data_IF_637685194569
#
_entry.id   IF_637685194569
#
_cell.length_a   1.000
_cell.length_b   1.000
_cell.length_c   1.000
_cell.angle_alpha   90.00
_cell.angle_beta   90.00
_cell.angle_gamma   90.00
#
_symmetry.space_group_name_H-M   'P 1'
#
loop_
_entity.id
_entity.type
_entity.pdbx_description
1 polymer ?
#
# COMPACT_ATOMS: atom_id res chain seq x y z
N UNK A 1 0.42 -1.10 13.38
CA UNK A 1 0.41 -1.04 12.18
C UNK A 1 1.96 0.75 12.23
N UNK A 2 2.63 0.82 11.42
CA UNK A 2 3.69 1.71 11.89
C UNK A 2 2.38 3.22 11.78
N UNK A 3 3.12 4.01 11.76
CA UNK A 3 2.04 5.39 11.43
C UNK A 3 1.81 5.86 9.99
N UNK A 4 3.32 6.05 9.58
CA UNK A 4 3.06 6.01 7.99
C UNK A 4 2.10 4.77 7.26
N UNK A 5 2.22 3.41 7.60
CA UNK A 5 0.93 2.41 7.01
C UNK A 5 -0.58 2.55 7.44
N UNK A 6 -0.45 3.37 8.73
CA UNK A 6 -2.07 3.64 9.24
C UNK A 6 -2.61 4.77 8.26
N UNK A 7 -1.68 5.95 8.36
CA UNK A 7 -2.06 6.80 7.29
C UNK A 7 -2.34 6.74 5.63
N UNK A 8 -1.30 5.82 5.28
CA UNK A 8 -1.59 5.18 3.99
C UNK A 8 -2.61 4.37 3.54
N UNK A 9 -2.94 3.70 4.49
CA UNK A 9 -4.30 2.57 4.25
C UNK A 9 -5.28 3.72 4.71
N UNK A 10 -5.52 4.47 5.47
CA UNK A 10 -6.85 5.70 5.73
C UNK A 10 -6.59 6.39 4.07
N UNK A 11 -5.85 6.60 4.10
CA UNK A 11 -6.43 7.42 2.24
C UNK A 11 -6.28 6.53 1.37
N UNK A 12 -6.26 5.67 1.01
CA UNK A 12 -6.64 4.29 0.26
C UNK A 12 -7.86 4.05 0.18
N UNK A 13 -8.33 3.31 2.18
CA UNK A 13 -9.68 3.38 1.96
C UNK A 13 -10.79 4.62 1.65
N UNK A 14 -11.37 3.96 0.43
CA UNK A 14 -12.96 5.10 -0.06
C UNK A 14 -12.21 5.71 -1.48
N UNK A 15 -10.89 5.69 -1.75
CA UNK A 15 -10.28 5.64 -2.79
C UNK A 15 -9.98 4.35 -4.06
N UNK A 16 -10.19 3.13 -3.35
CA UNK A 16 -10.22 1.66 -3.98
C UNK A 16 -11.45 1.00 -3.86
N UNK A 17 -12.77 1.33 -4.31
CA UNK A 17 -14.02 0.08 -4.30
C UNK A 17 -13.42 -1.32 -4.66
N UNK A 18 -13.94 -2.08 -3.62
CA UNK A 18 -13.67 -3.28 -4.45
C UNK A 18 -12.59 -4.02 -3.35
N UNK A 19 -11.74 -2.67 -3.18
CA UNK A 19 -10.67 -3.95 -2.47
C UNK A 19 -10.73 -3.81 -1.21
N UNK A 20 -9.57 -4.86 -0.40
CA UNK A 20 -10.31 -4.89 0.90
C UNK A 20 -8.45 -4.49 1.35
N UNK A 21 -8.15 -4.22 2.36
CA UNK A 21 -6.86 -4.19 3.12
C UNK A 21 -6.86 -4.79 4.47
N UNK A 22 -5.90 -6.15 4.32
CA UNK A 22 -5.59 -6.71 5.14
C UNK A 22 -4.08 -6.70 5.87
N UNK A 23 -4.26 -6.36 7.29
CA UNK A 23 -3.19 -6.18 7.90
C UNK A 23 -2.73 -8.11 8.36
N UNK A 24 -1.25 -7.85 7.89
CA UNK A 24 -0.63 -9.18 8.18
C UNK A 24 0.61 -9.25 9.23
N UNK A 25 0.55 -8.43 9.62
CA UNK A 25 1.38 -7.90 10.77
C UNK A 25 1.55 -6.37 11.16
N UNK A 26 2.85 -6.35 11.93
CA UNK A 26 2.89 -5.02 13.05
C UNK A 26 3.07 -3.98 11.78
N UNK A 27 4.41 -3.93 10.53
CA UNK A 27 4.21 -3.23 9.85
C UNK A 27 4.30 -3.37 7.84
N UNK A 28 2.81 -4.38 7.88
CA UNK A 28 2.57 -4.93 6.64
C UNK A 28 0.94 -5.41 6.74
N UNK A 29 0.70 -4.49 5.94
CA UNK A 29 -0.73 -5.16 4.97
C UNK A 29 -0.68 -5.30 3.95
N UNK A 30 -1.26 -6.40 3.60
CA UNK A 30 -2.29 -6.70 2.03
C UNK A 30 -3.29 -6.00 1.42
N UNK A 31 -3.16 -5.79 -0.04
CA UNK A 31 -4.38 -5.09 -0.39
C UNK A 31 -4.67 -6.29 -1.46
N UNK A 32 -6.61 -6.73 -1.29
CA UNK A 32 -7.03 -7.39 -1.73
C UNK A 32 -8.09 -7.53 -2.53
N UNK A 33 -8.40 -7.95 -3.63
CA UNK A 33 -9.47 -7.88 -4.19
C UNK A 33 -9.72 -9.25 -5.47
N UNK A 34 -11.45 -9.44 -4.99
CA UNK A 34 -11.73 -10.77 -5.64
C UNK A 34 -11.24 -12.17 -4.80
N UNK A 35 -10.81 -12.03 -3.76
CA UNK A 35 -10.08 -13.27 -2.86
C UNK A 35 -9.03 -13.51 -2.80
N UNK A 36 -8.56 -12.61 -4.15
CA UNK A 36 -6.41 -12.41 -4.40
C UNK A 36 -5.94 -11.32 -4.06
N UNK A 37 -4.94 -11.22 -3.51
CA UNK A 37 -3.81 -10.32 -3.06
C UNK A 37 -3.13 -9.73 -4.01
N UNK A 38 -3.50 -8.57 -4.57
CA UNK A 38 -3.16 -8.03 -5.37
C UNK A 38 -1.81 -7.19 -5.33
N UNK A 39 -1.45 -6.94 -3.65
CA UNK A 39 0.02 -6.01 -3.33
C UNK A 39 0.01 -6.27 -1.78
N UNK A 40 1.11 -6.36 -1.78
CA UNK A 40 1.46 -6.29 -0.12
C UNK A 40 2.51 -5.08 0.40
N UNK A 41 2.12 -4.36 0.91
CA UNK A 41 3.03 -2.84 1.47
C UNK A 41 4.03 -3.42 2.72
N UNK A 42 4.99 -2.65 2.92
CA UNK A 42 5.93 -3.06 4.07
C UNK A 42 6.79 -2.02 4.09
N UNK A 43 6.51 -1.78 6.02
CA UNK A 43 7.23 -0.60 6.45
C UNK A 43 8.71 -1.44 6.77
N UNK A 44 9.68 -0.59 6.11
CA UNK A 44 11.18 -1.49 6.77
C UNK A 44 11.69 -0.11 7.39
N UNK A 45 11.53 0.61 8.32
CA UNK A 45 12.01 1.76 8.67
C UNK A 45 11.95 2.97 7.92
N UNK A 46 12.87 3.16 6.96
CA UNK A 46 13.65 4.63 6.05
C UNK A 46 12.52 4.54 4.56
N UNK A 47 11.91 3.15 4.56
CA UNK A 47 11.15 3.25 3.35
C UNK A 47 10.43 2.04 3.11
N UNK A 48 9.61 2.19 2.14
CA UNK A 48 8.46 1.42 2.20
C UNK A 48 8.71 0.15 0.82
N UNK A 49 8.25 -0.84 1.11
CA UNK A 49 7.98 -2.12 0.28
C UNK A 49 7.00 -2.03 -0.62
N UNK A 50 6.69 -2.02 -1.70
CA UNK A 50 5.27 -2.28 -1.98
C UNK A 50 5.69 -3.25 -3.23
N UNK A 51 4.99 -4.76 -2.80
CA UNK A 51 5.13 -5.92 -4.06
C UNK A 51 3.94 -6.02 -4.86
N UNK A 52 3.96 -5.52 -5.83
CA UNK A 52 2.86 -6.17 -7.07
C UNK A 52 3.25 -7.18 -7.99
N UNK A 53 2.28 -7.96 -8.10
CA UNK A 53 2.49 -9.09 -9.20
C UNK A 53 3.73 -9.68 -9.04
N UNK A 54 4.31 -9.74 -7.75
CA UNK A 54 5.80 -10.53 -7.79
C UNK A 54 6.95 -9.25 -7.68
N UNK A 55 6.75 -8.45 -8.27
CA UNK A 55 7.97 -7.26 -8.16
C UNK A 55 7.81 -6.35 -7.37
N UNK A 56 8.60 -6.07 -7.10
CA UNK A 56 8.81 -4.81 -5.46
C UNK A 56 9.62 -3.76 -6.08
N UNK A 57 8.88 -2.70 -5.44
CA UNK A 57 9.16 -0.99 -5.29
C UNK A 57 9.05 -0.33 -4.15
N UNK A 58 10.61 0.05 -4.13
CA UNK A 58 11.04 0.81 -2.83
C UNK A 58 10.91 2.32 -3.10
N UNK A 59 10.21 3.19 -1.83
CA UNK A 59 9.92 4.02 -1.49
C UNK A 59 10.44 4.36 -0.63
N UNK A 60 11.28 5.68 -0.72
CA UNK A 60 12.48 6.59 0.23
C UNK A 60 11.12 7.28 1.27
N UNK A 61 10.91 6.59 2.48
CA UNK A 61 9.97 7.95 3.05
C UNK A 61 10.51 9.56 3.13
N UNK A 62 11.84 9.95 2.89
CA UNK A 62 12.31 11.02 2.72
C UNK A 62 11.67 11.71 1.51
N UNK A 63 11.29 11.19 0.58
CA UNK A 63 10.66 11.73 -0.53
C UNK A 63 9.28 11.51 -0.85
N UNK A 64 8.78 10.17 -0.11
CA UNK A 64 7.97 9.51 -0.31
C UNK A 64 6.70 10.14 0.84
N UNK A 65 5.91 10.73 0.69
CA UNK A 65 4.60 11.31 1.80
C UNK A 65 3.96 9.86 1.59
N UNK A 66 2.92 9.56 2.62
CA UNK A 66 1.65 8.66 2.03
C UNK A 66 0.54 9.02 1.13
N UNK A 67 0.88 10.75 0.98
CA UNK A 67 -0.15 10.99 0.16
C UNK A 67 0.08 10.81 -1.24
N UNK A 68 1.76 10.83 -1.33
CA UNK A 68 2.62 10.97 -2.79
C UNK A 68 1.82 9.38 -2.94
N UNK A 69 2.49 8.35 -2.29
CA UNK A 69 2.11 6.83 -2.37
C UNK A 69 0.57 6.34 -2.48
N UNK A 70 -0.23 6.70 -2.05
CA UNK A 70 -1.75 6.43 -1.96
C UNK A 70 -2.16 7.29 -3.54
N UNK A 71 -1.96 7.71 -3.72
CA UNK A 71 -1.92 8.09 -5.51
C UNK A 71 -1.80 7.51 -6.25
N UNK A 72 -0.35 7.33 -5.96
CA UNK A 72 -0.19 6.02 -7.10
C UNK A 72 -0.02 4.87 -7.03
N UNK A 73 -0.73 4.00 -5.65
CA UNK A 73 -1.20 3.13 -5.55
C UNK A 73 -2.91 3.09 -6.50
N UNK A 74 -3.34 4.12 -6.05
CA UNK A 74 -5.08 4.60 -6.69
C UNK A 74 -4.68 4.52 -8.17
N UNK A 75 -3.87 5.09 -8.90
CA UNK A 75 -3.62 5.26 -10.16
C UNK A 75 -3.26 3.90 -10.78
N UNK A 76 -2.74 3.32 -10.38
CA UNK A 76 -1.79 1.98 -10.77
C UNK A 76 -3.32 0.45 -10.66
N UNK A 77 -4.16 0.72 -9.60
CA UNK A 77 -5.39 0.09 -9.04
C UNK A 77 -6.36 0.06 -10.09
N UNK A 78 -7.03 1.84 -10.42
CA UNK A 78 -7.94 2.03 -11.06
C UNK A 78 -7.52 2.17 -12.87
N UNK A 79 -6.56 1.99 -13.32
CA UNK A 79 -6.25 1.75 -14.45
C UNK A 79 -6.24 0.43 -15.40
N UNK A 80 -6.83 -0.82 -14.59
CA UNK A 80 -7.22 -2.17 -14.39
C UNK A 80 -8.56 -2.29 -14.58
#
# INVERSE_FOLDING_TARGET
>A
MSSYLSELKTKLVGKLPGYRFLDKGPNVFAIVKDSEEKALVRDHGDYIVVRIRGKEYKYDKWYTKPEHLATVLVNYFSQK
#
